data_IF_660132178812
#
_entry.id   IF_660132178812
#
_cell.length_a   1.000
_cell.length_b   1.000
_cell.length_c   1.000
_cell.angle_alpha   90.00
_cell.angle_beta   90.00
_cell.angle_gamma   90.00
#
_symmetry.space_group_name_H-M   'P 1'
#
loop_
_entity.id
_entity.type
_entity.pdbx_description
1 polymer ?
#
# COMPACT_ATOMS: atom_id res chain seq x y z
N UNK A 1 -24.40 -16.01 -19.58
CA UNK A 1 -23.03 -17.25 -19.28
C UNK A 1 -22.32 -16.38 -18.21
N UNK A 2 -21.87 -16.78 -16.87
CA UNK A 2 -21.40 -16.27 -15.53
C UNK A 2 -20.27 -16.54 -16.31
N UNK A 3 -19.85 -15.52 -15.57
CA UNK A 3 -18.03 -14.78 -15.92
C UNK A 3 -17.61 -14.95 -14.46
N UNK A 4 -16.73 -16.42 -14.13
CA UNK A 4 -15.59 -16.51 -13.19
C UNK A 4 -14.64 -15.84 -13.47
N UNK A 5 -14.31 -14.75 -12.38
CA UNK A 5 -12.93 -14.27 -12.06
C UNK A 5 -12.50 -15.39 -11.32
N UNK A 6 -11.20 -15.93 -11.77
CA UNK A 6 -10.55 -17.10 -10.86
C UNK A 6 -9.07 -16.17 -10.88
N UNK A 7 -9.01 -16.28 -9.46
CA UNK A 7 -7.54 -15.51 -8.76
C UNK A 7 -6.38 -16.73 -8.78
N UNK A 8 -5.29 -16.90 -9.03
CA UNK A 8 -4.49 -17.86 -9.31
C UNK A 8 -4.06 -18.57 -7.76
N UNK A 9 -3.96 -19.91 -7.72
CA UNK A 9 -2.61 -20.80 -6.86
C UNK A 9 -3.82 -20.78 -5.07
N UNK A 10 -4.48 -21.34 -5.27
CA UNK A 10 -5.73 -22.66 -4.08
C UNK A 10 -5.87 -23.38 -4.37
N UNK A 11 -4.90 -24.71 -3.96
CA UNK A 11 -5.64 -25.95 -3.76
C UNK A 11 -6.08 -26.67 -2.41
N UNK A 12 -7.05 -27.09 -2.06
CA UNK A 12 -7.32 -27.85 -0.78
C UNK A 12 -8.40 -26.83 0.28
N UNK A 13 -9.87 -28.01 -0.23
CA UNK A 13 -11.13 -27.89 0.54
C UNK A 13 -12.07 -27.23 -0.52
N UNK A 14 -13.44 -28.18 -0.46
CA UNK A 14 -14.85 -27.90 -0.72
C UNK A 14 -15.90 -27.52 -0.24
N UNK A 15 -16.33 -26.30 -0.01
CA UNK A 15 -18.00 -26.16 0.40
C UNK A 15 -18.62 -24.74 0.00
N UNK A 16 -19.78 -25.07 -0.84
CA UNK A 16 -19.81 -24.00 -2.17
C UNK A 16 -21.09 -22.55 -0.85
N UNK A 17 -20.46 -22.04 -0.22
CA UNK A 17 -21.73 -21.09 0.90
C UNK A 17 -21.43 -19.78 1.31
N UNK A 18 -20.18 -19.16 0.53
CA UNK A 18 -20.17 -17.79 0.91
C UNK A 18 -20.17 -16.29 -0.04
N UNK A 19 -21.06 -15.61 0.92
CA UNK A 19 -21.04 -14.30 -0.16
C UNK A 19 -20.18 -13.20 0.55
N UNK A 20 -18.89 -12.47 -0.47
CA UNK A 20 -18.15 -11.62 -0.36
C UNK A 20 -18.03 -10.07 -1.05
N UNK A 21 -18.43 -8.98 -0.21
CA UNK A 21 -18.54 -8.02 -0.83
C UNK A 21 -16.84 -7.41 -0.86
N UNK A 22 -16.32 -7.06 -2.00
CA UNK A 22 -14.90 -6.22 -1.62
C UNK A 22 -15.16 -4.88 -2.84
N UNK A 23 -15.13 -3.93 -1.87
CA UNK A 23 -15.35 -2.53 -2.54
C UNK A 23 -13.73 -2.23 -2.57
N UNK A 24 -13.29 -2.03 -3.77
CA UNK A 24 -12.05 -1.58 -4.14
C UNK A 24 -11.56 -1.48 -5.52
N UNK A 25 -10.68 -0.47 -5.26
CA UNK A 25 -9.45 0.11 -6.60
C UNK A 25 -8.52 -0.31 -6.63
N UNK A 26 -7.95 -0.85 -5.77
CA UNK A 26 -6.70 -1.57 -5.91
C UNK A 26 -6.58 -3.51 -5.55
N UNK A 27 -5.99 -4.23 -5.88
CA UNK A 27 -5.95 -5.38 -6.07
C UNK A 27 -5.44 -5.88 -4.57
N UNK A 28 -6.76 -6.84 -3.83
CA UNK A 28 -5.92 -7.85 -2.46
C UNK A 28 -5.63 -9.14 -3.45
N UNK A 29 -4.63 -9.22 -3.06
CA UNK A 29 -3.07 -10.24 -3.51
C UNK A 29 -3.65 -11.72 -2.73
N UNK A 30 -4.02 -11.36 -1.77
CA UNK A 30 -3.26 -12.60 -0.91
C UNK A 30 -4.85 -12.83 0.27
N UNK A 31 -5.95 -12.96 -0.48
CA UNK A 31 -7.40 -13.56 0.11
C UNK A 31 -7.46 -15.08 -0.56
N UNK A 32 -6.71 -16.13 0.32
CA UNK A 32 -6.80 -17.67 0.23
C UNK A 32 -8.62 -17.45 0.32
N UNK A 33 -9.56 -18.06 -0.79
CA UNK A 33 -11.02 -17.58 -0.36
C UNK A 33 -11.66 -19.27 -0.95
N UNK A 34 -12.01 -19.97 -0.34
CA UNK A 34 -12.29 -21.18 -0.92
C UNK A 34 -13.27 -21.52 -1.18
N UNK A 35 -13.65 -22.88 -2.32
CA UNK A 35 -15.03 -22.80 -2.72
C UNK A 35 -16.14 -22.35 -2.63
N UNK A 36 -16.67 -21.43 -3.21
CA UNK A 36 -18.55 -20.87 -2.93
C UNK A 36 -18.82 -19.41 -2.50
N UNK A 37 -17.58 -19.09 -2.70
CA UNK A 37 -17.37 -17.27 -2.58
C UNK A 37 -17.65 -16.52 -3.46
N UNK A 38 -18.93 -15.95 -3.36
CA UNK A 38 -18.97 -14.72 -4.08
C UNK A 38 -18.49 -13.39 -3.88
N UNK A 39 -17.23 -13.15 -4.10
CA UNK A 39 -16.50 -11.14 -4.61
C UNK A 39 -17.07 -10.56 -5.57
N UNK A 40 -17.77 -9.68 -5.31
CA UNK A 40 -18.52 -8.63 -6.60
C UNK A 40 -17.30 -7.15 -5.52
N UNK A 41 -16.14 -6.99 -6.52
CA UNK A 41 -15.89 -5.24 -6.39
C UNK A 41 -16.93 -4.73 -7.49
N UNK A 42 -17.13 -3.84 -6.98
CA UNK A 42 -17.17 -2.25 -7.76
C UNK A 42 -16.66 -1.57 -8.39
N UNK A 43 -15.68 -1.22 -8.95
CA UNK A 43 -16.31 -0.68 -10.30
C UNK A 43 -14.78 -0.88 -11.43
N UNK A 44 -15.68 -1.25 -12.55
CA UNK A 44 -15.17 -1.00 -13.80
C UNK A 44 -16.33 -0.04 -15.24
N UNK A 45 -16.15 0.52 -15.94
CA UNK A 45 -16.90 2.11 -16.20
C UNK A 45 -17.70 1.83 -16.92
N UNK A 46 -18.59 0.81 -16.62
CA UNK A 46 -19.54 0.30 -17.78
C UNK A 46 -21.23 0.98 -16.54
N UNK A 47 -21.08 1.45 -15.56
CA UNK A 47 -22.44 1.82 -14.88
C UNK A 47 -22.07 3.31 -14.42
N UNK A 48 -22.10 4.34 -14.74
CA UNK A 48 -21.83 5.64 -14.49
C UNK A 48 -22.92 6.19 -13.04
N UNK A 49 -23.79 5.36 -12.97
CA UNK A 49 -25.05 5.40 -12.03
C UNK A 49 -25.23 5.55 -10.41
N UNK A 50 -24.26 4.06 -10.27
CA UNK A 50 -24.14 3.15 -8.71
C UNK A 50 -23.88 4.36 -7.74
N UNK A 51 -24.45 4.86 -6.76
CA UNK A 51 -24.54 5.06 -5.59
C UNK A 51 -24.28 4.56 -4.81
N UNK A 52 -22.66 4.60 -3.75
CA UNK A 52 -22.58 3.64 -3.24
C UNK A 52 -23.08 3.09 -1.59
N UNK A 53 -24.33 3.86 -1.21
CA UNK A 53 -25.40 3.37 -0.66
C UNK A 53 -26.44 2.05 -1.60
N UNK A 54 -26.89 2.33 -2.29
CA UNK A 54 -27.07 1.29 -3.15
C UNK A 54 -26.79 0.18 -3.59
N UNK A 55 -25.32 0.33 -3.64
CA UNK A 55 -24.35 -0.70 -3.82
C UNK A 55 -24.42 -1.63 -2.42
N UNK A 56 -24.07 -1.25 -1.07
CA UNK A 56 -24.16 -2.23 -0.08
C UNK A 56 -25.75 -2.64 0.08
N UNK A 57 -26.56 -1.72 0.15
CA UNK A 57 -27.91 -2.25 0.48
C UNK A 57 -28.11 -3.23 -0.74
N UNK A 58 -28.04 -3.35 -1.82
CA UNK A 58 -27.69 -4.66 -3.24
C UNK A 58 -27.24 -5.74 -2.17
N UNK A 59 -26.32 -5.72 -1.98
CA UNK A 59 -25.21 -7.23 -1.91
C UNK A 59 -25.71 -8.17 -0.37
N UNK A 60 -25.93 -7.02 0.81
CA UNK A 60 -26.28 -7.67 1.49
C UNK A 60 -27.78 -8.23 1.29
N UNK A 61 -28.87 -7.51 0.10
CA UNK A 61 -30.03 -7.90 0.02
C UNK A 61 -30.21 -9.52 -0.72
N UNK A 62 -28.90 -9.35 -1.78
CA UNK A 62 -28.38 -10.78 -2.65
C UNK A 62 -28.22 -12.01 -1.26
N UNK A 63 -27.36 -11.65 -0.46
CA UNK A 63 -27.03 -12.51 0.45
C UNK A 63 -28.57 -13.02 1.64
N UNK A 64 -29.47 -12.24 1.61
CA UNK A 64 -30.62 -11.72 2.49
C UNK A 64 -31.85 -12.89 1.69
N UNK A 65 -31.35 -12.53 0.46
CA UNK A 65 -32.91 -13.77 -0.19
C UNK A 65 -32.31 -15.04 -0.74
N UNK A 66 -30.68 -15.06 -0.58
CA UNK A 66 -30.25 -16.66 -0.86
C UNK A 66 -29.83 -17.15 0.34
N UNK A 67 -30.91 -18.39 0.72
CA UNK A 67 -31.01 -19.43 1.88
C UNK A 67 -29.87 -20.47 2.26
N UNK A 68 -29.22 -20.30 0.69
CA UNK A 68 -27.73 -20.65 0.91
C UNK A 68 -26.80 -20.04 1.27
N UNK A 69 -26.71 -18.75 1.81
CA UNK A 69 -25.99 -17.65 1.99
C UNK A 69 -26.35 -17.70 3.46
N UNK A 70 -24.92 -18.54 4.14
CA UNK A 70 -24.96 -18.41 5.56
C UNK A 70 -24.28 -17.39 6.36
N UNK A 71 -23.49 -16.84 5.57
CA UNK A 71 -22.33 -15.35 6.12
C UNK A 71 -22.43 -14.28 4.80
N UNK A 72 -22.60 -13.25 5.05
CA UNK A 72 -22.25 -12.11 4.39
C UNK A 72 -21.04 -11.20 5.24
N UNK A 73 -20.09 -10.70 4.20
CA UNK A 73 -18.60 -10.36 4.32
C UNK A 73 -18.43 -9.32 3.64
N UNK A 74 -18.34 -7.87 4.49
CA UNK A 74 -18.58 -6.67 3.93
C UNK A 74 -17.28 -6.69 3.97
N UNK A 75 -15.92 -5.88 3.04
CA UNK A 75 -14.27 -5.40 3.63
C UNK A 75 -14.78 -4.50 2.84
N UNK A 76 -14.31 -2.90 3.16
CA UNK A 76 -13.84 -1.50 2.10
C UNK A 76 -12.60 -1.75 2.01
N UNK A 77 -11.87 -1.21 0.85
CA UNK A 77 -10.86 -0.97 0.08
C UNK A 77 -9.87 -0.49 1.46
N UNK A 78 -10.16 -0.18 2.07
CA UNK A 78 -8.68 1.11 3.11
C UNK A 78 -8.85 -0.09 3.83
N UNK A 79 -9.31 -1.12 4.01
CA UNK A 79 -8.75 -2.85 4.63
C UNK A 79 -7.25 -3.62 4.05
N UNK A 80 -6.69 -3.66 4.96
CA UNK A 80 -5.92 -4.68 4.71
C UNK A 80 -5.80 -5.51 6.07
N UNK A 81 -5.73 -6.56 5.10
CA UNK A 81 -5.90 -8.15 6.26
C UNK A 81 -4.83 -8.14 6.03
N UNK A 82 -3.75 -8.48 7.27
CA UNK A 82 -2.36 -9.28 7.22
C UNK A 82 -2.72 -10.68 8.25
N UNK A 83 -3.95 -10.95 8.28
CA UNK A 83 -4.44 -11.95 9.08
C UNK A 83 -5.21 -13.46 8.47
N UNK A 84 -4.56 -14.49 7.37
CA UNK A 84 -5.68 -14.92 6.37
C UNK A 84 -6.51 -15.44 7.24
N UNK A 85 -6.40 -15.63 8.69
CA UNK A 85 -7.60 -16.46 9.38
C UNK A 85 -8.56 -15.39 9.81
N UNK A 86 -8.94 -14.70 9.43
CA UNK A 86 -9.43 -13.42 9.94
C UNK A 86 -10.79 -14.07 9.67
N UNK A 87 -11.81 -14.60 8.63
CA UNK A 87 -13.27 -15.26 8.41
C UNK A 87 -13.07 -16.27 9.33
N UNK A 88 -12.66 -17.54 9.41
CA UNK A 88 -12.74 -18.94 9.91
C UNK A 88 -12.69 -17.94 11.89
N UNK A 89 -11.85 -16.98 12.38
CA UNK A 89 -11.72 -16.71 13.37
C UNK A 89 -13.18 -15.59 13.64
N UNK A 90 -13.71 -15.10 13.17
CA UNK A 90 -15.05 -14.04 12.82
C UNK A 90 -16.31 -15.29 12.90
N UNK A 91 -16.24 -16.05 12.42
CA UNK A 91 -17.09 -17.23 12.69
C UNK A 91 -17.18 -18.35 13.78
N UNK A 92 -15.83 -18.58 14.18
CA UNK A 92 -16.05 -19.32 15.31
C UNK A 92 -16.69 -18.54 16.40
N UNK A 93 -16.46 -17.37 16.35
CA UNK A 93 -17.08 -16.36 17.32
C UNK A 93 -18.32 -16.50 17.71
N UNK A 94 -19.36 -17.41 16.29
CA UNK A 94 -20.58 -17.77 16.70
C UNK A 94 -21.86 -16.28 16.94
N UNK A 95 -21.07 -15.35 16.75
CA UNK A 95 -21.90 -13.38 16.74
C UNK A 95 -23.37 -13.34 15.65
N UNK A 96 -23.94 -12.54 15.81
CA UNK A 96 -24.58 -12.25 14.84
C UNK A 96 -24.45 -11.29 14.07
N UNK A 97 -23.78 -10.05 14.43
CA UNK A 97 -23.13 -9.36 13.92
C UNK A 97 -21.34 -8.99 14.72
N UNK A 98 -20.45 -9.61 13.90
CA UNK A 98 -19.13 -9.19 13.92
C UNK A 98 -17.89 -8.34 13.12
N UNK A 99 -17.34 -7.82 13.88
CA UNK A 99 -15.99 -6.93 13.21
C UNK A 99 -14.67 -7.53 14.56
N UNK A 100 -13.42 -7.63 12.87
CA UNK A 100 -12.34 -7.69 13.55
C UNK A 100 -11.84 -5.76 13.73
N UNK A 101 -10.84 -6.03 14.92
CA UNK A 101 -10.69 -4.36 15.03
C UNK A 101 -9.10 -4.34 14.11
N UNK A 102 -9.50 -3.43 13.19
CA UNK A 102 -8.44 -2.81 12.16
C UNK A 102 -8.36 -1.54 12.74
N UNK A 103 -6.85 -0.85 13.00
CA UNK A 103 -6.40 0.48 12.94
C UNK A 103 -5.27 1.14 12.27
N UNK A 104 -5.61 2.28 11.83
CA UNK A 104 -4.93 3.17 11.43
C UNK A 104 -3.34 3.16 11.94
N UNK A 105 -2.46 2.55 11.17
CA UNK A 105 -1.10 2.59 11.70
C UNK A 105 -0.29 3.54 12.67
N UNK A 106 0.02 3.41 13.96
CA UNK A 106 0.65 4.48 14.35
C UNK A 106 -0.56 5.71 15.32
N UNK A 107 -1.64 5.50 15.14
CA UNK A 107 -3.04 6.51 15.44
C UNK A 107 -3.79 5.24 15.82
N UNK A 108 -4.82 6.42 17.01
CA UNK A 108 -6.20 5.50 17.24
C UNK A 108 -7.11 5.48 16.94
N UNK A 109 -7.18 6.09 15.48
CA UNK A 109 -8.30 5.94 14.76
C UNK A 109 -8.18 4.32 13.89
N UNK A 110 -9.88 4.09 14.74
CA UNK A 110 -10.10 2.35 14.13
C UNK A 110 -11.52 2.41 13.74
N UNK A 111 -11.74 1.11 13.12
CA UNK A 111 -13.18 0.62 12.68
C UNK A 111 -14.24 0.85 13.67
N UNK A 112 -14.09 0.99 14.87
CA UNK A 112 -14.94 1.07 15.63
C UNK A 112 -15.39 2.85 16.83
N UNK A 113 -16.78 2.62 17.42
CA UNK A 113 -17.21 3.69 18.07
C UNK A 113 -16.97 2.65 19.19
N UNK A 114 -16.52 3.49 20.79
CA UNK A 114 -16.97 2.97 22.11
C UNK A 114 -18.46 3.41 22.23
N UNK A 115 -18.56 4.75 22.36
CA UNK A 115 -19.70 5.72 22.65
C UNK A 115 -20.41 6.37 21.51
N UNK A 116 -21.71 6.56 21.87
CA UNK A 116 -22.47 7.82 20.96
C UNK A 116 -22.67 9.01 22.02
N UNK A 117 -22.56 10.49 21.53
CA UNK A 117 -23.25 11.20 21.71
C UNK A 117 -24.60 11.21 21.78
N UNK A 118 -25.09 12.22 22.71
CA UNK A 118 -26.34 12.22 22.55
C UNK A 118 -27.46 12.49 21.14
N UNK A 119 -26.67 12.98 19.91
CA UNK A 119 -26.93 13.54 19.15
C UNK A 119 -26.48 11.73 18.03
N UNK A 120 -26.42 11.06 18.77
CA UNK A 120 -25.74 9.79 18.21
C UNK A 120 -24.96 9.49 16.84
N UNK A 121 -23.69 10.79 17.32
CA UNK A 121 -22.73 10.80 16.31
C UNK A 121 -21.21 9.90 17.62
N UNK A 122 -20.13 10.32 17.26
CA UNK A 122 -18.92 9.64 17.79
C UNK A 122 -18.97 10.16 19.13
N UNK A 123 -18.48 9.45 20.00
CA UNK A 123 -17.91 9.96 21.62
C UNK A 123 -16.80 8.81 21.82
N UNK A 124 -16.10 9.33 22.38
CA UNK A 124 -14.75 8.52 23.19
C UNK A 124 -15.29 7.70 24.71
N UNK A 125 -15.25 6.03 24.47
CA UNK A 125 -15.74 5.67 25.85
C UNK A 125 -14.59 5.65 26.43
N UNK A 126 -14.76 4.97 28.32
CA UNK A 126 -13.31 4.84 28.85
C UNK A 126 -12.40 4.09 28.62
N UNK A 127 -12.75 2.74 27.37
CA UNK A 127 -12.05 1.15 27.83
C UNK A 127 -11.71 1.81 26.39
N UNK A 128 -11.94 2.63 25.54
CA UNK A 128 -12.02 2.84 24.17
C UNK A 128 -9.85 2.92 23.84
N UNK A 129 -9.36 3.16 24.20
CA UNK A 129 -7.37 3.51 24.36
C UNK A 129 -7.45 1.85 24.41
N UNK A 130 -7.94 0.89 25.93
CA UNK A 130 -7.16 -0.16 26.24
C UNK A 130 -7.50 -0.74 25.09
N UNK A 131 -8.63 -1.11 24.80
CA UNK A 131 -9.30 -1.99 23.36
C UNK A 131 -8.03 -1.41 22.44
N UNK A 132 -8.32 -0.56 21.79
CA UNK A 132 -7.29 -0.29 20.41
C UNK A 132 -5.96 -0.53 20.66
N UNK A 133 -5.40 -0.48 22.15
CA UNK A 133 -3.84 -0.67 22.03
C UNK A 133 -3.75 -1.89 22.94
N UNK A 134 -4.95 -2.73 22.80
CA UNK A 134 -4.26 -3.86 23.24
C UNK A 134 -4.46 -4.27 24.67
N UNK A 135 -4.53 -3.43 25.32
CA UNK A 135 -4.32 -3.48 26.58
C UNK A 135 -5.25 -4.41 27.56
N UNK A 136 -6.76 -4.12 26.87
CA UNK A 136 -7.92 -5.13 27.26
C UNK A 136 -7.82 -5.87 26.00
N UNK A 137 -8.18 -7.19 25.75
CA UNK A 137 -8.54 -8.04 24.52
C UNK A 137 -9.55 -9.05 25.07
N UNK A 138 -10.48 -9.08 24.19
CA UNK A 138 -12.14 -9.69 24.29
C UNK A 138 -12.80 -9.18 23.24
N UNK A 139 -13.94 -9.81 23.33
CA UNK A 139 -15.08 -9.49 22.34
C UNK A 139 -16.22 -8.56 22.96
N UNK A 140 -16.16 -7.23 21.63
CA UNK A 140 -16.99 -6.15 23.23
C UNK A 140 -17.97 -5.74 22.24
N UNK A 141 -18.92 -5.46 23.16
CA UNK A 141 -20.48 -4.95 22.49
C UNK A 141 -20.16 -3.27 22.09
N UNK A 142 -20.49 -3.21 20.99
CA UNK A 142 -20.04 -1.74 20.25
C UNK A 142 -21.45 -0.42 19.78
N UNK A 143 -21.54 0.61 20.10
CA UNK A 143 -23.00 0.84 19.36
C UNK A 143 -22.39 1.10 17.52
N UNK A 144 -21.22 1.07 17.35
CA UNK A 144 -20.88 1.73 15.84
C UNK A 144 -19.54 0.51 15.54
N UNK A 145 -19.53 0.22 14.12
CA UNK A 145 -18.56 -0.41 13.29
C UNK A 145 -18.59 0.06 12.17
N UNK A 146 -17.57 -0.18 10.93
CA UNK A 146 -17.38 0.63 10.13
C UNK A 146 -16.13 -0.50 9.32
N UNK A 147 -15.94 -0.57 7.83
CA UNK A 147 -14.87 -0.77 6.82
C UNK A 147 -14.77 -2.60 6.72
N UNK A 148 -14.84 -3.55 7.97
CA UNK A 148 -15.06 -5.01 7.77
C UNK A 148 -16.09 -4.89 9.10
N UNK A 149 -16.70 -6.14 8.47
CA UNK A 149 -17.69 -7.02 9.24
C UNK A 149 -18.14 -8.03 8.78
N UNK A 150 -18.72 -9.09 9.70
CA UNK A 150 -19.44 -10.82 9.02
C UNK A 150 -20.74 -10.48 9.54
N UNK A 151 -21.91 -10.73 9.05
CA UNK A 151 -23.33 -10.39 9.61
C UNK A 151 -23.60 -11.78 9.00
N UNK A 152 -23.74 -12.69 9.68
CA UNK A 152 -24.84 -14.07 9.73
C UNK A 152 -25.77 -13.87 8.99
N UNK A 153 -26.22 -14.43 7.66
CA UNK A 153 -27.30 -14.61 6.92
C UNK A 153 -28.77 -15.08 7.72
N UNK A 154 -28.63 -15.31 8.76
CA UNK A 154 -30.39 -15.85 9.06
C UNK A 154 -30.58 -14.13 10.10
N UNK A 155 -29.57 -13.79 10.51
CA UNK A 155 -29.77 -12.43 11.47
C UNK A 155 -30.35 -11.53 10.09
N UNK A 156 -29.85 -11.78 8.56
CA UNK A 156 -30.48 -10.79 7.31
C UNK A 156 -31.50 -11.25 7.51
N UNK A 157 -32.60 -12.75 7.49
CA UNK A 157 -33.69 -12.76 6.96
C UNK A 157 -34.55 -13.09 8.02
N UNK A 158 -34.00 -13.49 9.40
CA UNK A 158 -35.28 -13.17 10.75
C UNK A 158 -35.25 -12.01 11.73
N UNK A 159 -34.06 -11.11 11.43
CA UNK A 159 -34.18 -9.85 11.96
C UNK A 159 -34.09 -8.42 11.40
N UNK A 160 -33.22 -8.35 10.36
CA UNK A 160 -32.97 -7.74 9.46
C UNK A 160 -33.86 -7.95 8.07
N UNK A 161 -35.18 -7.58 8.34
CA UNK A 161 -35.49 -7.53 6.89
C UNK A 161 -36.06 -6.47 6.15
N UNK A 162 -35.85 -5.41 6.46
CA UNK A 162 -36.40 -4.46 5.69
C UNK A 162 -35.11 -3.67 4.39
N UNK A 163 -35.06 -3.33 3.67
CA UNK A 163 -34.27 -3.28 2.60
C UNK A 163 -33.50 -1.92 2.68
N UNK A 164 -33.82 -1.09 3.39
CA UNK A 164 -33.66 -0.02 3.77
C UNK A 164 -32.44 0.41 5.15
N UNK A 165 -31.76 -0.37 5.63
CA UNK A 165 -30.90 -0.28 6.40
C UNK A 165 -29.33 0.76 6.14
N UNK A 166 -29.24 1.21 5.08
CA UNK A 166 -27.92 1.83 4.85
C UNK A 166 -28.70 3.20 3.86
N UNK A 167 -29.81 3.48 4.52
CA UNK A 167 -30.41 4.61 3.76
C UNK A 167 -31.21 5.29 4.88
N UNK A 168 -30.86 6.32 5.38
CA UNK A 168 -31.85 7.22 6.75
C UNK A 168 -31.12 8.44 6.48
N UNK A 169 -32.05 9.38 6.39
CA UNK A 169 -32.03 11.33 6.55
C UNK A 169 -30.65 11.50 6.68
N UNK A 170 -29.61 11.60 5.52
CA UNK A 170 -28.84 12.02 5.35
C UNK A 170 -27.35 11.48 6.69
N UNK A 171 -27.67 10.34 6.80
CA UNK A 171 -26.58 9.70 7.62
C UNK A 171 -25.76 8.86 6.65
N UNK A 172 -24.70 8.85 7.28
CA UNK A 172 -23.71 8.03 6.53
C UNK A 172 -23.99 6.35 6.64
N UNK A 173 -23.82 5.71 5.24
CA UNK A 173 -24.45 4.29 5.13
C UNK A 173 -24.23 3.09 6.60
N UNK A 174 -22.96 3.52 6.80
CA UNK A 174 -22.57 2.79 7.99
C UNK A 174 -23.17 2.85 9.16
N UNK A 175 -23.22 4.42 9.65
CA UNK A 175 -24.42 5.23 10.54
C UNK A 175 -25.33 4.37 10.40
N UNK A 176 -26.28 4.26 9.13
CA UNK A 176 -27.58 4.12 8.93
C UNK A 176 -28.21 2.38 9.67
N UNK A 177 -26.39 1.68 8.83
CA UNK A 177 -26.78 0.11 9.48
C UNK A 177 -26.60 0.07 11.01
N UNK A 178 -25.30 1.36 11.49
CA UNK A 178 -25.55 0.57 12.61
C UNK A 178 -26.79 1.03 13.70
N UNK A 179 -27.37 1.68 13.16
CA UNK A 179 -28.90 2.46 14.02
C UNK A 179 -29.46 1.42 13.41
N UNK A 180 -29.96 1.25 12.63
CA UNK A 180 -30.69 -0.11 12.60
C UNK A 180 -30.50 -1.69 13.58
N UNK A 181 -29.36 -1.63 13.64
CA UNK A 181 -29.45 -2.67 14.34
C UNK A 181 -29.24 -2.69 15.65
N UNK A 182 -28.68 -1.37 16.23
CA UNK A 182 -29.07 -1.12 17.77
C UNK A 182 -31.08 -1.00 17.98
N UNK A 183 -31.52 -0.04 16.73
CA UNK A 183 -33.09 -0.14 16.83
C UNK A 183 -33.82 -1.07 17.24
N UNK A 184 -33.36 -2.07 16.10
CA UNK A 184 -33.68 -3.67 16.24
C UNK A 184 -32.91 -4.66 17.42
N UNK A 185 -32.44 -3.94 18.63
CA UNK A 185 -31.69 -5.08 19.79
C UNK A 185 -30.84 -5.79 19.07
N UNK A 186 -30.09 -5.51 17.70
CA UNK A 186 -29.30 -6.36 17.58
C UNK A 186 -28.10 -6.51 17.91
N UNK A 187 -27.27 -7.13 18.41
CA UNK A 187 -25.98 -6.40 19.28
C UNK A 187 -24.84 -6.37 18.25
N UNK A 188 -23.70 -5.43 18.35
CA UNK A 188 -23.00 -5.35 17.09
C UNK A 188 -21.42 -5.86 17.94
N UNK A 189 -20.74 -6.74 17.49
CA UNK A 189 -19.21 -7.07 18.28
C UNK A 189 -18.21 -6.80 17.84
N UNK A 190 -16.88 -6.06 18.29
CA UNK A 190 -15.79 -5.95 17.74
C UNK A 190 -14.68 -6.80 18.60
N UNK A 191 -13.97 -8.10 17.78
CA UNK A 191 -12.56 -8.54 18.41
C UNK A 191 -11.12 -8.10 18.08
N UNK A 192 -10.46 -8.05 19.62
CA UNK A 192 -9.41 -7.62 19.25
C UNK A 192 -8.41 -8.83 19.86
N UNK A 193 -9.24 -10.20 19.54
CA UNK A 193 -8.03 -10.99 20.27
C UNK A 193 -7.05 -11.18 19.58
N UNK A 194 -7.27 -11.05 18.36
CA UNK A 194 -5.80 -11.25 17.31
C UNK A 194 -5.18 -9.93 16.40
N UNK A 195 -4.57 -9.79 16.13
CA UNK A 195 -4.06 -8.79 14.78
C UNK A 195 -4.49 -9.31 14.12
N UNK A 196 -5.68 -8.58 13.25
CA UNK A 196 -6.28 -8.71 12.08
C UNK A 196 -5.72 -7.75 10.58
N UNK A 197 -5.57 -6.62 11.04
CA UNK A 197 -4.81 -5.78 9.86
C UNK A 197 -4.88 -4.58 10.39
N UNK A 198 -5.16 -3.61 9.12
CA UNK A 198 -4.79 -2.64 9.44
C UNK A 198 -5.78 -1.69 8.80
N UNK A 199 -5.86 -0.12 8.58
CA UNK A 199 -6.57 0.59 7.90
C UNK A 199 -5.90 1.60 7.21
N UNK A 200 -5.92 1.98 5.69
CA UNK A 200 -4.75 3.10 5.05
C UNK A 200 -5.66 4.52 5.40
N UNK A 201 -4.59 5.01 5.12
CA UNK A 201 -5.42 6.56 4.89
C UNK A 201 -5.45 6.70 3.56
N UNK A 202 -6.71 7.30 3.28
CA UNK A 202 -7.34 7.49 2.20
C UNK A 202 -7.84 9.38 1.85
N UNK A 203 -7.31 9.92 3.18
CA UNK A 203 -7.11 11.09 3.08
C UNK A 203 -6.36 11.95 2.56
N UNK A 204 -6.53 12.77 1.22
CA UNK A 204 -5.85 13.57 0.11
C UNK A 204 -5.10 12.76 -0.72
N UNK A 205 -5.33 11.50 -0.81
CA UNK A 205 -4.95 10.67 -1.73
C UNK A 205 -5.28 11.66 -3.41
N UNK A 206 -3.84 11.78 -3.98
CA UNK A 206 -3.66 12.29 -5.18
C UNK A 206 -3.95 11.11 -5.95
N UNK A 207 -5.30 11.00 -7.13
CA UNK A 207 -5.15 10.74 -8.39
C UNK A 207 -4.62 11.19 -9.85
N UNK A 208 -3.67 12.04 -9.52
CA UNK A 208 -3.26 12.76 -10.90
C UNK A 208 -1.92 12.14 -11.82
N UNK A 209 -1.35 11.48 -10.84
CA UNK A 209 -0.06 10.54 -11.24
C UNK A 209 -0.26 9.57 -12.06
N UNK A 210 0.76 8.84 -12.61
CA UNK A 210 0.55 7.72 -13.57
C UNK A 210 0.20 6.49 -12.56
N UNK A 211 1.34 6.34 -11.51
CA UNK A 211 1.39 5.59 -10.30
C UNK A 211 1.24 6.72 -8.63
N UNK A 212 0.29 6.51 -8.68
CA UNK A 212 -0.43 7.74 -7.33
C UNK A 212 0.48 7.12 -5.90
N UNK A 213 0.57 5.51 -5.61
CA UNK A 213 0.98 5.06 -4.89
C UNK A 213 2.50 5.46 -4.54
N UNK A 214 3.67 5.67 -5.48
CA UNK A 214 4.76 6.70 -5.28
C UNK A 214 5.17 7.43 -4.36
N UNK A 215 3.91 8.23 -4.43
CA UNK A 215 3.41 9.49 -3.10
C UNK A 215 3.03 9.32 -2.11
N UNK A 216 3.24 7.80 -1.61
CA UNK A 216 2.07 7.08 -0.15
C UNK A 216 2.69 7.25 0.62
N UNK A 217 3.57 7.28 0.88
CA UNK A 217 5.42 7.46 1.63
C UNK A 217 5.08 7.66 3.08
N UNK A 218 4.68 8.60 2.91
CA UNK A 218 3.92 9.56 4.59
C UNK A 218 2.49 8.82 4.89
N UNK A 219 1.74 9.06 4.12
CA UNK A 219 0.26 8.97 4.62
C UNK A 219 -0.13 7.09 5.14
N UNK A 220 1.00 6.41 4.26
CA UNK A 220 1.09 5.13 4.38
C UNK A 220 2.34 4.56 3.99
N UNK A 221 3.11 4.65 5.52
CA UNK A 221 4.47 3.84 5.01
C UNK A 221 4.50 2.80 5.26
N UNK A 222 3.95 2.17 5.89
CA UNK A 222 3.85 0.54 6.30
C UNK A 222 3.36 -0.24 5.32
N UNK A 223 2.57 0.31 4.25
CA UNK A 223 2.32 -0.80 2.95
C UNK A 223 3.05 -0.13 2.23
N UNK A 224 3.07 1.21 2.03
CA UNK A 224 4.20 1.92 0.95
C UNK A 224 6.01 0.83 0.50
N UNK A 225 6.16 0.50 2.21
CA UNK A 225 7.84 -0.01 2.31
C UNK A 225 7.13 -1.33 1.96
N UNK A 226 6.23 -2.35 2.49
CA UNK A 226 5.79 -3.98 1.66
C UNK A 226 5.83 -4.07 -0.05
N UNK A 227 5.26 -2.75 -0.19
CA UNK A 227 5.05 -2.68 -2.08
C UNK A 227 6.49 -2.32 -2.68
N UNK A 228 7.49 -1.03 -1.90
CA UNK A 228 8.33 -0.76 -3.05
C UNK A 228 9.91 -0.98 -2.77
N UNK A 229 9.88 -1.12 -0.92
CA UNK A 229 11.36 -1.73 -0.40
C UNK A 229 11.32 -3.25 -0.68
N UNK A 230 13.00 -3.60 -0.88
CA UNK A 230 13.52 -4.88 -1.61
C UNK A 230 12.72 -5.63 -0.13
N UNK A 231 12.18 -6.71 -0.42
CA UNK A 231 11.83 -7.33 1.00
C UNK A 231 13.39 -7.73 1.82
N UNK A 232 14.16 -8.71 0.87
CA UNK A 232 15.57 -8.67 2.07
C UNK A 232 16.16 -7.36 2.56
N UNK A 233 15.97 -6.08 2.27
CA UNK A 233 16.26 -4.78 2.65
C UNK A 233 16.95 -5.17 4.65
N UNK A 234 15.90 -5.84 5.12
CA UNK A 234 15.90 -5.68 6.90
C UNK A 234 17.18 -6.46 6.93
N UNK A 235 17.51 -7.84 6.04
CA UNK A 235 18.68 -8.72 6.13
C UNK A 235 19.88 -7.87 5.96
N UNK A 236 19.89 -6.64 5.19
CA UNK A 236 21.59 -5.85 5.64
C UNK A 236 21.66 -5.74 7.16
N UNK A 237 20.41 -5.36 8.35
CA UNK A 237 21.31 -5.24 9.22
C UNK A 237 21.56 -6.53 10.10
N UNK A 238 20.80 -7.48 9.48
CA UNK A 238 20.90 -8.97 10.89
C UNK A 238 22.11 -9.83 9.83
N UNK A 239 22.22 -10.01 8.54
CA UNK A 239 22.60 -11.41 8.01
C UNK A 239 23.76 -10.73 6.90
N UNK A 240 24.18 -9.20 7.07
CA UNK A 240 25.23 -9.07 6.34
C UNK A 240 25.27 -9.22 4.63
N UNK A 241 24.13 -8.90 4.06
CA UNK A 241 24.46 -8.99 2.64
C UNK A 241 24.43 -7.96 1.50
N UNK A 242 25.52 -7.02 2.22
CA UNK A 242 25.94 -5.96 1.55
C UNK A 242 27.40 -6.51 1.25
N UNK A 243 27.60 -5.90 0.13
CA UNK A 243 28.54 -6.57 -0.58
C UNK A 243 29.46 -5.15 -0.89
N UNK A 244 31.09 -5.24 -0.99
CA UNK A 244 32.01 -4.57 -1.72
C UNK A 244 32.96 -4.82 -2.70
N UNK A 245 32.23 -4.72 -3.93
CA UNK A 245 32.87 -5.13 -4.88
C UNK A 245 34.33 -4.28 -5.66
N UNK A 246 34.53 -2.54 -5.03
CA UNK A 246 35.39 -1.65 -4.97
C UNK A 246 35.49 -1.35 -3.72
N UNK A 247 37.09 -0.73 -3.17
CA UNK A 247 37.42 -0.30 -2.36
C UNK A 247 36.45 0.96 -1.68
N UNK A 248 35.82 0.91 -0.59
CA UNK A 248 34.56 2.18 -0.35
C UNK A 248 33.77 2.62 -1.21
N UNK A 249 32.98 1.22 -2.13
CA UNK A 249 31.86 0.61 -2.68
C UNK A 249 30.79 -0.27 -2.33
N UNK A 250 29.68 0.20 -1.73
CA UNK A 250 29.03 -1.02 -1.17
C UNK A 250 27.69 -0.86 -2.07
N UNK A 251 27.80 -2.59 -2.44
CA UNK A 251 25.92 -2.87 -2.84
C UNK A 251 25.28 -3.84 -1.49
N UNK A 252 24.14 -2.67 -1.87
CA UNK A 252 22.90 -4.02 -1.47
C UNK A 252 21.19 -3.55 -1.76
N UNK A 253 20.62 -4.38 -1.72
CA UNK A 253 19.33 -4.47 -2.26
C UNK A 253 18.08 -3.20 -1.44
N UNK A 254 17.59 -2.69 -2.31
CA UNK A 254 17.01 -1.30 -1.60
C UNK A 254 15.41 -1.68 -2.41
N UNK A 255 15.20 -1.30 -3.81
CA UNK A 255 14.16 -1.54 -3.79
C UNK A 255 13.53 -2.62 -4.50
N UNK A 256 11.68 -3.18 -4.96
CA UNK A 256 10.91 -4.23 -5.32
C UNK A 256 11.14 -3.72 -6.45
N UNK A 257 11.19 -4.81 -7.70
CA UNK A 257 10.68 -4.95 -9.16
C UNK A 257 9.77 -3.75 -9.30
N UNK A 258 8.41 -3.61 -8.65
CA UNK A 258 7.60 -2.83 -9.13
C UNK A 258 8.00 -1.15 -8.46
N UNK A 259 9.06 -0.79 -7.83
CA UNK A 259 9.35 0.15 -7.28
C UNK A 259 10.03 1.06 -8.61
N UNK A 260 11.16 -0.03 -9.13
CA UNK A 260 11.42 0.08 -10.40
C UNK A 260 10.70 0.08 -11.41
N UNK A 261 10.00 -0.32 -11.65
CA UNK A 261 9.02 -0.36 -12.83
C UNK A 261 8.00 1.21 -12.80
N UNK A 262 7.52 1.00 -11.57
CA UNK A 262 6.55 2.13 -11.61
C UNK A 262 7.21 3.99 -11.89
N UNK A 263 8.60 3.72 -11.14
CA UNK A 263 9.28 4.96 -11.42
C UNK A 263 9.82 5.03 -13.01
N UNK A 264 9.88 4.36 -13.38
CA UNK A 264 10.61 4.61 -15.18
C UNK A 264 9.22 4.85 -15.55
N UNK A 265 8.17 4.33 -15.60
CA UNK A 265 6.71 4.48 -16.28
C UNK A 265 6.64 5.86 -15.96
N UNK A 266 6.74 6.40 -14.57
CA UNK A 266 6.24 7.98 -14.26
C UNK A 266 7.09 8.67 -15.07
N UNK A 267 8.44 8.53 -14.71
CA UNK A 267 9.24 9.25 -15.64
C UNK A 267 8.71 8.82 -17.32
N UNK A 268 9.03 8.13 -17.90
CA UNK A 268 8.61 8.06 -19.36
C UNK A 268 7.08 8.95 -19.59
N UNK A 269 5.89 8.32 -18.75
CA UNK A 269 4.77 9.31 -18.61
C UNK A 269 5.45 10.58 -18.32
N UNK A 270 6.32 11.50 -18.00
CA UNK A 270 6.51 12.94 -18.11
C UNK A 270 7.09 13.31 -19.05
N UNK A 271 8.10 12.48 -19.77
CA UNK A 271 8.59 12.33 -21.33
C UNK A 271 9.52 13.62 -21.46
N UNK A 272 9.19 14.66 -20.75
CA UNK A 272 10.65 15.77 -21.10
C UNK A 272 11.71 15.47 -20.43
N UNK A 273 12.73 14.48 -21.01
CA UNK A 273 14.22 14.12 -21.03
C UNK A 273 14.74 15.34 -21.69
N UNK A 274 16.13 15.39 -20.84
CA UNK A 274 16.96 16.38 -20.99
C UNK A 274 17.72 16.61 -22.57
N UNK A 275 17.63 15.72 -22.61
CA UNK A 275 18.48 15.21 -24.40
C UNK A 275 20.55 15.40 -23.86
N UNK A 276 20.83 15.36 -22.53
CA UNK A 276 22.04 15.22 -22.60
C UNK A 276 23.04 16.54 -22.84
N UNK A 277 22.07 17.42 -22.60
CA UNK A 277 22.83 18.84 -22.81
C UNK A 277 23.45 19.75 -22.31
N UNK A 278 24.59 20.32 -21.78
CA UNK A 278 25.02 21.55 -21.21
C UNK A 278 24.12 22.31 -21.04
N UNK A 279 23.21 23.03 -21.40
CA UNK A 279 22.53 23.80 -21.07
C UNK A 279 21.55 23.53 -20.82
N UNK A 280 20.68 23.64 -19.66
CA UNK A 280 19.17 23.31 -19.39
C UNK A 280 18.51 23.78 -18.56
N UNK A 281 17.53 24.76 -19.29
CA UNK A 281 17.17 25.73 -18.70
C UNK A 281 16.00 25.64 -17.34
N UNK A 282 15.86 23.70 -17.02
CA UNK A 282 14.69 23.76 -16.25
C UNK A 282 15.83 23.45 -15.03
N UNK A 283 17.19 23.20 -14.66
CA UNK A 283 17.80 23.60 -13.58
C UNK A 283 18.43 24.65 -13.12
N UNK A 284 18.68 25.11 -11.58
CA UNK A 284 19.23 26.49 -10.86
C UNK A 284 20.43 26.45 -11.76
N UNK A 285 20.46 27.72 -12.04
CA UNK A 285 22.20 28.12 -13.08
C UNK A 285 22.46 27.81 -14.99
N UNK A 286 21.19 27.26 -15.55
CA UNK A 286 21.06 26.69 -17.05
C UNK A 286 22.25 26.51 -17.61
N UNK A 287 23.52 25.34 -16.82
CA UNK A 287 24.28 25.17 -17.21
C UNK A 287 24.86 23.67 -16.47
N UNK A 288 25.14 23.10 -17.06
CA UNK A 288 25.69 21.64 -16.19
C UNK A 288 26.97 21.11 -17.44
N UNK A 289 27.61 20.97 -15.80
CA UNK A 289 29.55 20.51 -16.24
C UNK A 289 29.42 19.29 -17.11
N UNK A 290 28.36 18.28 -16.86
CA UNK A 290 28.68 16.72 -17.15
C UNK A 290 27.10 16.42 -17.09
N UNK A 291 26.30 16.62 -18.75
CA UNK A 291 25.12 16.62 -19.01
C UNK A 291 24.52 15.32 -19.00
N UNK A 292 23.46 15.16 -18.60
CA UNK A 292 23.13 13.70 -18.45
C UNK A 292 21.63 13.84 -19.18
N UNK A 293 20.74 12.84 -19.89
CA UNK A 293 19.55 12.85 -20.54
C UNK A 293 18.60 12.44 -19.43
N UNK A 294 17.83 13.26 -18.84
CA UNK A 294 17.65 13.31 -17.36
C UNK A 294 16.12 13.72 -17.13
N UNK A 295 15.79 13.48 -16.03
CA UNK A 295 14.47 14.07 -15.16
C UNK A 295 14.67 14.21 -13.72
N UNK A 296 14.81 15.08 -12.85
CA UNK A 296 14.98 15.79 -12.06
C UNK A 296 13.59 15.27 -11.12
N UNK A 297 13.56 14.65 -9.88
CA UNK A 297 12.65 14.35 -8.76
C UNK A 297 11.41 15.87 -8.76
N UNK A 298 12.06 16.73 -8.74
CA UNK A 298 11.54 17.90 -8.47
C UNK A 298 10.85 17.95 -9.62
N UNK A 299 11.08 17.80 -10.75
CA UNK A 299 10.32 18.57 -12.11
C UNK A 299 8.36 17.42 -11.94
N UNK A 300 8.43 16.18 -11.38
CA UNK A 300 7.35 15.52 -11.44
C UNK A 300 6.89 15.35 -10.10
N UNK A 301 7.52 16.15 -9.27
CA UNK A 301 6.80 16.42 -7.61
C UNK A 301 7.00 15.55 -6.72
N UNK A 302 8.03 14.65 -6.80
CA UNK A 302 8.55 13.34 -6.19
C UNK A 302 9.52 13.96 -4.84
N UNK A 303 9.98 15.07 -5.20
CA UNK A 303 11.72 15.60 -3.95
C UNK A 303 11.15 15.58 -2.87
N UNK A 304 10.45 15.76 -2.23
CA UNK A 304 10.12 15.14 -0.82
C UNK A 304 9.82 14.07 -0.07
N UNK A 305 9.30 13.32 -1.17
CA UNK A 305 9.37 11.66 -0.92
C UNK A 305 10.47 11.32 -0.94
N UNK A 306 11.15 11.62 -1.97
CA UNK A 306 12.45 11.13 -2.32
C UNK A 306 13.82 11.43 -1.25
N UNK A 307 13.44 12.85 -0.49
CA UNK A 307 14.35 13.28 0.30
C UNK A 307 13.83 12.06 1.65
N UNK A 308 12.53 12.25 2.23
CA UNK A 308 12.03 11.03 3.52
C UNK A 308 12.81 9.25 2.70
N UNK A 309 12.56 8.58 1.87
CA UNK A 309 12.96 7.80 1.41
C UNK A 309 14.50 7.77 1.92
N UNK A 310 15.42 8.73 1.55
CA UNK A 310 17.26 9.08 1.57
C UNK A 310 17.04 8.79 3.11
N UNK A 311 16.31 9.49 3.97
CA UNK A 311 16.46 9.53 5.38
C UNK A 311 16.12 8.51 5.98
N UNK A 312 15.20 7.39 5.47
CA UNK A 312 14.32 6.24 6.39
C UNK A 312 15.35 4.98 5.94
N UNK A 313 15.34 5.17 4.52
CA UNK A 313 16.14 3.52 4.17
C UNK A 313 17.84 3.59 3.51
N UNK A 314 18.26 4.99 3.46
CA UNK A 314 20.12 4.98 2.63
C UNK A 314 20.50 5.51 4.36
N UNK A 315 20.13 6.23 5.13
CA UNK A 315 20.68 7.14 5.83
C UNK A 315 21.59 5.96 7.26
N UNK A 316 20.16 4.88 7.38
CA UNK A 316 20.58 3.79 8.30
C UNK A 316 21.81 3.05 7.66
N UNK A 317 21.19 2.88 6.31
CA UNK A 317 22.71 1.80 5.67
C UNK A 317 23.93 1.90 5.61
N UNK A 318 23.97 3.75 5.67
CA UNK A 318 25.48 4.68 5.16
C UNK A 318 25.94 4.35 6.59
N UNK A 319 25.20 4.95 7.64
CA UNK A 319 26.10 4.55 9.27
C UNK A 319 26.58 3.39 9.34
N UNK A 320 25.80 2.23 9.18
CA UNK A 320 26.15 1.12 9.17
C UNK A 320 27.60 0.81 8.20
N UNK A 321 27.71 0.93 6.86
CA UNK A 321 29.18 0.58 5.95
C UNK A 321 29.74 1.98 6.20
N UNK A 322 29.22 3.45 6.79
CA UNK A 322 30.55 3.94 7.19
C UNK A 322 30.91 4.72 8.90
N UNK A 323 31.28 3.50 9.53
CA UNK A 323 30.87 3.75 10.86
C UNK A 323 31.68 5.20 11.60
N UNK A 324 30.96 5.82 12.22
CA UNK A 324 30.89 7.08 12.77
C UNK A 324 30.54 8.30 11.41
N UNK A 325 29.90 8.15 10.61
CA UNK A 325 29.64 8.99 9.49
C UNK A 325 28.24 9.22 9.64
N UNK A 326 27.46 10.70 10.21
CA UNK A 326 25.91 10.42 10.17
C UNK A 326 25.41 11.38 9.02
N UNK A 327 24.63 10.61 8.22
CA UNK A 327 24.01 12.10 6.95
C UNK A 327 22.56 12.38 7.67
N UNK A 328 22.27 13.34 7.60
CA UNK A 328 20.71 13.89 7.37
C UNK A 328 19.87 13.76 6.40
N UNK A 329 20.72 12.96 5.57
CA UNK A 329 19.78 12.57 4.00
C UNK A 329 19.33 13.58 3.54
N UNK A 330 20.06 14.94 2.84
CA UNK A 330 19.86 16.19 2.25
C UNK A 330 20.80 15.68 0.49
N UNK A 331 19.93 15.96 -0.40
CA UNK A 331 20.42 15.92 -1.32
C UNK A 331 19.81 16.87 -2.41
N UNK A 332 20.93 17.68 -2.56
CA UNK A 332 19.90 18.76 -4.10
C UNK A 332 19.99 18.43 -5.06
N UNK A 333 20.60 17.42 -5.64
CA UNK A 333 19.84 16.95 -6.97
C UNK A 333 19.87 15.50 -6.48
N UNK A 334 18.39 14.81 -7.41
CA UNK A 334 17.81 13.80 -7.01
C UNK A 334 17.18 13.48 -8.73
N UNK A 335 17.88 12.75 -9.29
CA UNK A 335 17.54 12.55 -11.01
C UNK A 335 17.86 11.01 -11.62
N UNK A 336 16.55 10.30 -12.52
CA UNK A 336 16.69 9.98 -12.95
C UNK A 336 17.74 9.93 -14.30
N UNK A 337 18.23 9.25 -14.43
CA UNK A 337 19.31 9.07 -16.22
C UNK A 337 18.64 8.11 -17.23
N UNK A 338 18.48 8.19 -18.31
CA UNK A 338 17.99 7.44 -19.53
C UNK A 338 19.34 7.10 -20.30
N UNK A 339 20.15 6.11 -20.34
CA UNK A 339 21.12 5.71 -21.28
C UNK A 339 20.31 5.30 -22.82
N UNK A 340 20.55 5.43 -23.87
CA UNK A 340 19.82 5.32 -25.30
C UNK A 340 20.99 5.19 -26.39
N UNK A 341 20.92 4.24 -26.91
CA UNK A 341 22.14 4.15 -28.11
C UNK A 341 21.95 5.56 -28.97
N UNK A 342 20.68 5.59 -28.81
CA UNK A 342 20.34 7.18 -29.99
C UNK A 342 20.49 8.77 -29.59
N UNK A 343 20.56 8.66 -27.82
CA UNK A 343 20.89 9.98 -27.67
C UNK A 343 22.01 10.12 -26.66
N UNK A 344 22.42 9.40 -25.74
CA UNK A 344 23.17 9.23 -24.92
C UNK A 344 23.79 7.84 -23.98
N UNK A 345 25.05 7.71 -24.74
CA UNK A 345 25.82 5.74 -24.58
C UNK A 345 26.15 5.93 -23.40
N UNK A 346 27.30 6.56 -23.11
CA UNK A 346 27.71 6.66 -21.65
C UNK A 346 28.15 8.53 -21.24
N UNK A 347 29.01 7.41 -20.31
CA UNK A 347 29.15 9.46 -19.76
C UNK A 347 30.46 9.27 -19.18
N UNK A 348 31.16 10.33 -19.42
CA UNK A 348 32.58 10.23 -19.46
C UNK A 348 32.94 10.05 -17.54
N UNK A 349 34.08 9.73 -17.49
CA UNK A 349 34.69 10.29 -16.64
C UNK A 349 34.63 11.00 -15.61
N UNK A 350 34.21 11.59 -14.16
CA UNK A 350 33.93 12.66 -13.60
C UNK A 350 33.88 12.50 -11.88
N UNK A 351 34.12 14.01 -11.24
CA UNK A 351 33.74 13.21 -10.16
C UNK A 351 32.18 14.19 -9.28
N UNK A 352 31.56 13.49 -8.65
CA UNK A 352 30.37 13.86 -8.45
C UNK A 352 30.60 15.14 -7.00
N UNK A 353 29.46 15.71 -7.14
CA UNK A 353 29.89 16.87 -6.04
C UNK A 353 28.66 16.73 -4.78
N UNK A 354 29.22 15.61 -4.24
CA UNK A 354 28.65 15.06 -2.90
C UNK A 354 29.56 14.44 -2.32
N UNK A 355 29.19 14.27 -0.84
CA UNK A 355 30.06 13.88 0.13
C UNK A 355 30.13 11.96 -0.23
N UNK A 356 28.60 11.48 -0.64
CA UNK A 356 28.33 10.31 -0.98
C UNK A 356 27.48 10.19 -2.41
N UNK A 357 27.67 9.73 -3.42
CA UNK A 357 26.41 9.29 -4.21
C UNK A 357 25.93 7.72 -4.03
N UNK A 358 24.42 8.08 -4.04
CA UNK A 358 23.44 6.71 -4.18
C UNK A 358 23.24 6.57 -6.04
N UNK A 359 23.35 5.50 -6.21
CA UNK A 359 23.13 5.31 -7.52
C UNK A 359 21.91 3.98 -7.77
N UNK A 360 21.28 3.59 -8.01
CA UNK A 360 19.97 3.04 -8.40
C UNK A 360 19.72 2.07 -9.29
N UNK A 361 19.99 0.88 -10.13
CA UNK A 361 19.50 0.88 -11.22
C UNK A 361 18.05 -0.20 -11.18
N UNK A 362 17.31 0.57 -12.50
CA UNK A 362 16.05 0.79 -12.49
C UNK A 362 15.35 -0.31 -13.50
N UNK A 363 16.81 -1.20 -14.29
CA UNK A 363 15.78 -1.79 -15.23
C UNK A 363 17.48 -2.93 -15.29
N UNK A 364 16.92 -4.41 -16.01
CA UNK A 364 18.12 -5.76 -16.05
C UNK A 364 19.16 -5.44 -17.07
N UNK A 365 20.06 -5.86 -16.84
CA UNK A 365 20.91 -5.65 -17.60
C UNK A 365 20.72 -7.24 -18.41
N UNK A 366 20.86 -7.51 -19.78
CA UNK A 366 20.54 -8.57 -20.47
C UNK A 366 19.12 -8.97 -20.91
N UNK A 367 18.15 -8.37 -20.05
CA UNK A 367 16.81 -8.63 -20.52
C UNK A 367 16.68 -6.90 -21.44
N UNK A 368 16.55 -6.13 -20.84
CA UNK A 368 16.63 -4.60 -20.82
C UNK A 368 17.51 -3.70 -21.81
N UNK A 369 18.62 -4.10 -21.75
CA UNK A 369 19.85 -3.46 -22.31
C UNK A 369 20.79 -4.26 -22.13
N UNK A 370 21.94 -3.83 -22.83
CA UNK A 370 23.01 -4.70 -23.31
C UNK A 370 24.62 -3.88 -22.71
N UNK A 371 25.25 -4.48 -22.36
CA UNK A 371 26.83 -3.54 -21.77
C UNK A 371 27.60 -4.01 -22.34
N UNK A 372 28.78 -3.22 -23.02
CA UNK A 372 30.28 -3.83 -24.08
C UNK A 372 31.04 -3.75 -22.55
N UNK A 373 31.51 -4.96 -22.86
CA UNK A 373 32.58 -5.98 -21.39
C UNK A 373 34.09 -5.32 -21.48
N UNK A 374 34.19 -5.02 -22.57
CA UNK A 374 35.55 -4.10 -22.71
C UNK A 374 35.78 -2.80 -22.40
N UNK A 375 35.45 -2.40 -21.90
CA UNK A 375 35.50 -1.05 -20.70
C UNK A 375 35.67 -1.53 -19.40
N UNK A 376 35.74 -2.72 -18.93
CA UNK A 376 35.83 -2.53 -17.26
C UNK A 376 37.02 -2.66 -16.35
N UNK A 377 37.69 -1.63 -16.84
CA UNK A 377 39.50 -1.42 -15.93
C UNK A 377 38.89 0.21 -15.58
N UNK A 378 39.31 0.16 -14.14
CA UNK A 378 39.09 1.13 -13.11
C UNK A 378 37.56 0.80 -12.31
N UNK A 379 37.56 1.00 -11.00
CA UNK A 379 36.48 1.40 -10.49
C UNK A 379 35.14 1.76 -10.34
N UNK A 380 34.45 1.71 -11.77
CA UNK A 380 33.56 1.97 -12.01
C UNK A 380 32.42 1.08 -11.07
N UNK A 381 31.30 1.49 -10.82
CA UNK A 381 30.62 0.64 -9.61
C UNK A 381 28.81 0.29 -10.34
N UNK A 382 28.71 -0.79 -11.43
CA UNK A 382 27.89 -0.94 -12.88
C UNK A 382 26.90 -2.16 -11.74
N UNK A 383 25.88 -1.94 -11.57
CA UNK A 383 24.22 -2.79 -10.90
C UNK A 383 24.16 -3.46 -11.82
N UNK A 384 24.51 -4.91 -11.41
CA UNK A 384 24.79 -6.46 -12.59
C UNK A 384 23.02 -6.83 -12.40
N UNK A 385 22.22 -6.30 -11.37
CA UNK A 385 20.98 -7.06 -11.06
C UNK A 385 20.09 -5.27 -10.45
N UNK A 386 19.07 -5.49 -10.65
CA UNK A 386 18.54 -4.90 -10.70
C UNK A 386 17.89 -4.72 -9.34
N UNK A 387 18.04 -3.63 -8.59
CA UNK A 387 17.61 -2.98 -6.91
C UNK A 387 18.68 -2.85 -6.16
N UNK A 388 20.39 -2.99 -6.93
CA UNK A 388 21.35 -3.12 -5.95
C UNK A 388 21.60 -1.49 -6.01
N UNK A 389 21.99 -0.58 -4.90
CA UNK A 389 22.82 0.98 -4.86
C UNK A 389 23.97 0.87 -4.71
N UNK A 390 24.28 1.86 -5.02
CA UNK A 390 25.91 1.81 -4.89
C UNK A 390 26.06 3.31 -3.77
N UNK A 391 26.96 3.07 -2.63
CA UNK A 391 27.45 4.30 -2.02
C UNK A 391 28.72 4.19 -2.24
N UNK A 392 29.30 5.32 -2.57
CA UNK A 392 30.90 5.99 -2.89
C UNK A 392 31.42 6.72 -1.88
N UNK A 393 32.02 7.37 -1.10
CA UNK A 393 32.64 8.31 -0.79
C UNK A 393 33.20 9.19 -1.81
N UNK A 394 32.86 10.21 -1.31
CA UNK A 394 33.59 11.56 -2.64
C UNK A 394 34.57 12.51 -1.85
N UNK A 395 35.51 11.81 -2.60
CA UNK A 395 36.73 12.79 -2.72
C UNK A 395 36.79 14.31 -3.16
#
# INVERSE_FOLDING_TARGET
STSRVVLPNCEGYEDDKLLIQIVSKQATNDLTLEKGIYAVGICEPLLETCEVTNSFSLFRDLCRQDEACEYYFSIDADVVLTNPKTLKILIEQNRKIIAPLVTRHGKLWSNFWGALSPDGYYARSEDYIDIVQGNRVGVWNIPYMANIYLIKGQTLRSEMKEKNYFMRDKLDPDMALCRNAREMGVFMYITNRHEFGRLISTANYNTSHYNNDLWQIFENPVDWKETYINPNYSKIFTDNIVEQPCPDVFWFPIFSDTACDELVEEMEHFGQWSGGKHQDSRISGGYENVPTDDIHMKQIGLDNEWLHFIREFIAPVTLKVFAGYYTKGYALLNFVVKYSPDRQRSLRPHHDSSTFTINIALNKVGEDFQVDTDSFHSCIAYATIIDELFLRDGD
#
